data_IF_508995317640
#
_entry.id   IF_508995317640
#
_cell.length_a   1.000
_cell.length_b   1.000
_cell.length_c   1.000
_cell.angle_alpha   90.00
_cell.angle_beta   90.00
_cell.angle_gamma   90.00
#
_symmetry.space_group_name_H-M   'P 1'
#
loop_
_entity.id
_entity.type
_entity.pdbx_description
1 polymer ?
#
# COMPACT_ATOMS: atom_id res chain seq x y z
N UNK A 1 18.20 -5.77 17.29
CA UNK A 1 18.30 -6.02 16.03
C UNK A 1 16.45 -6.87 16.00
N UNK A 2 15.28 -6.93 15.09
CA UNK A 2 14.15 -7.50 15.45
C UNK A 2 14.20 -8.39 15.58
N UNK A 3 13.56 -9.02 16.59
CA UNK A 3 13.14 -10.67 16.48
C UNK A 3 13.02 -11.41 15.37
N UNK A 4 13.35 -12.72 15.03
CA UNK A 4 13.45 -13.15 14.12
C UNK A 4 11.59 -13.63 13.92
N UNK A 5 11.23 -13.80 15.06
CA UNK A 5 9.36 -14.63 14.81
C UNK A 5 8.98 -12.85 14.34
N UNK A 6 9.19 -11.95 14.53
CA UNK A 6 8.31 -10.60 13.80
C UNK A 6 8.62 -10.43 12.38
N UNK A 7 10.35 -10.42 11.89
CA UNK A 7 10.49 -10.52 10.81
C UNK A 7 9.44 -11.83 9.75
N UNK A 8 9.58 -13.14 10.25
CA UNK A 8 8.85 -13.73 9.53
C UNK A 8 7.71 -13.60 9.26
N UNK A 9 7.10 -13.32 10.30
CA UNK A 9 5.71 -13.01 10.58
C UNK A 9 4.86 -11.68 9.65
N UNK A 10 6.09 -10.75 9.17
CA UNK A 10 5.87 -9.61 8.34
C UNK A 10 6.40 -10.00 7.28
N UNK A 11 7.24 -11.15 6.84
CA UNK A 11 7.45 -11.61 5.54
C UNK A 11 6.29 -12.45 5.02
N UNK A 12 5.99 -13.38 5.52
CA UNK A 12 4.65 -14.23 5.21
C UNK A 12 3.52 -13.38 5.01
N UNK A 13 3.35 -12.46 6.28
CA UNK A 13 1.97 -11.60 5.88
C UNK A 13 1.82 -10.48 5.02
N UNK A 14 3.15 -10.41 4.12
CA UNK A 14 3.50 -9.23 3.18
C UNK A 14 3.21 -10.32 1.85
N UNK A 15 3.97 -11.29 2.16
CA UNK A 15 3.38 -12.02 0.66
C UNK A 15 1.76 -12.62 0.90
N UNK A 16 1.32 -12.56 1.69
CA UNK A 16 -0.02 -13.32 1.73
C UNK A 16 -1.00 -12.03 1.90
N UNK A 17 -0.73 -11.14 2.00
CA UNK A 17 -1.81 -9.99 1.83
C UNK A 17 -1.56 -9.00 0.72
N UNK A 18 -0.60 -9.23 0.12
CA UNK A 18 0.40 -8.60 -1.59
C UNK A 18 -0.65 -9.63 -2.23
N UNK A 19 -0.79 -11.21 -2.14
CA UNK A 19 -1.29 -12.12 -2.94
C UNK A 19 -3.16 -12.10 -2.97
N UNK A 20 -3.44 -11.88 -1.31
CA UNK A 20 -4.65 -11.27 -1.75
C UNK A 20 -5.34 -10.16 -2.29
N UNK A 21 -4.69 -8.92 -2.15
CA UNK A 21 -4.91 -7.81 -3.08
C UNK A 21 -4.98 -8.46 -4.05
N UNK A 22 -3.83 -9.07 -4.83
CA UNK A 22 -4.23 -8.89 -6.70
C UNK A 22 -5.10 -9.86 -6.96
N UNK A 23 -5.55 -10.92 -6.71
CA UNK A 23 -6.60 -11.73 -6.36
C UNK A 23 -8.51 -11.19 -6.16
N UNK A 24 -8.34 -10.08 -5.41
CA UNK A 24 -9.53 -9.18 -5.43
C UNK A 24 -9.54 -8.51 -6.68
N UNK A 25 -8.28 -7.99 -7.03
CA UNK A 25 -8.26 -7.10 -7.93
C UNK A 25 -8.51 -7.95 -9.62
N UNK A 26 -7.79 -9.04 -9.98
CA UNK A 26 -8.28 -10.00 -10.70
C UNK A 26 -9.58 -10.33 -10.91
N UNK A 27 -10.28 -10.51 -9.44
CA UNK A 27 -11.70 -10.70 -9.35
C UNK A 27 -12.50 -9.55 -9.98
N UNK A 28 -12.57 -8.36 -9.45
CA UNK A 28 -13.09 -7.10 -9.53
C UNK A 28 -13.28 -6.35 -11.08
N UNK A 29 -11.94 -6.64 -11.18
CA UNK A 29 -11.36 -6.36 -13.16
C UNK A 29 -10.96 -7.46 -14.27
N UNK A 30 -11.91 -8.24 -13.58
CA UNK A 30 -11.80 -9.64 -15.06
C UNK A 30 -12.63 -8.62 -16.11
N UNK A 31 -13.71 -7.73 -16.23
CA UNK A 31 -14.11 -8.19 -17.09
C UNK A 31 -13.68 -6.83 -18.10
N UNK A 32 -12.75 -6.23 -17.23
CA UNK A 32 -11.81 -4.74 -17.63
C UNK A 32 -10.47 -5.69 -18.52
N UNK A 33 -10.04 -6.35 -17.78
CA UNK A 33 -8.73 -6.93 -18.07
C UNK A 33 -9.12 -7.95 -19.26
N UNK A 34 -9.77 -8.09 -19.71
CA UNK A 34 -10.36 -9.05 -20.82
C UNK A 34 -10.27 -8.21 -22.25
N UNK A 35 -9.99 -7.18 -22.22
CA UNK A 35 -10.34 -5.88 -23.02
C UNK A 35 -9.20 -4.84 -23.16
N UNK A 36 -7.80 -5.59 -22.15
CA UNK A 36 -6.70 -4.72 -21.97
C UNK A 36 -5.51 -5.76 -22.72
N UNK A 37 -4.83 -5.50 -23.70
CA UNK A 37 -3.92 -6.26 -24.31
C UNK A 37 -2.93 -6.98 -23.49
N UNK A 38 -2.46 -5.96 -22.29
CA UNK A 38 -1.62 -6.59 -21.22
C UNK A 38 -2.07 -7.31 -20.23
N UNK A 39 -3.65 -7.44 -20.05
CA UNK A 39 -4.05 -8.17 -18.61
C UNK A 39 -4.99 -9.38 -19.50
N UNK A 40 -5.61 -9.27 -20.74
CA UNK A 40 -6.12 -10.63 -21.59
C UNK A 40 -5.50 -11.92 -20.76
N UNK A 41 -4.65 -11.98 -20.53
CA UNK A 41 -3.82 -12.96 -20.28
C UNK A 41 -3.87 -13.77 -18.50
N UNK A 42 -4.17 -13.01 -18.08
CA UNK A 42 -4.33 -12.99 -16.74
C UNK A 42 -5.47 -14.53 -16.12
N UNK A 43 -5.44 -15.01 -14.99
CA UNK A 43 -5.64 -16.42 -15.11
C UNK A 43 -7.13 -16.28 -14.66
N UNK A 44 -7.60 -15.59 -14.28
CA UNK A 44 -9.11 -14.90 -14.37
C UNK A 44 -9.98 -14.54 -15.39
N UNK A 45 -9.06 -13.57 -16.01
CA UNK A 45 -10.04 -13.15 -17.21
C UNK A 45 -9.64 -13.67 -18.25
N UNK A 46 -8.96 -14.83 -18.90
CA UNK A 46 -8.34 -15.67 -19.69
C UNK A 46 -9.48 -17.07 -19.18
N UNK A 47 -10.13 -17.04 -17.81
CA UNK A 47 -10.87 -18.03 -18.10
C UNK A 47 -10.27 -19.61 -17.29
N UNK A 48 -8.84 -19.83 -17.09
CA UNK A 48 -7.86 -20.58 -16.89
C UNK A 48 -8.22 -21.00 -15.57
N UNK A 49 -8.70 -19.73 -14.40
CA UNK A 49 -8.94 -20.36 -12.99
C UNK A 49 -10.98 -19.87 -12.95
N UNK A 50 -11.74 -20.61 -12.52
CA UNK A 50 -13.09 -19.90 -12.27
C UNK A 50 -12.99 -18.89 -11.03
N UNK A 51 -13.73 -17.75 -11.20
CA UNK A 51 -14.35 -16.84 -10.36
C UNK A 51 -14.22 -17.45 -9.07
N UNK A 52 -15.17 -18.60 -8.64
CA UNK A 52 -15.41 -19.39 -7.23
C UNK A 52 -13.88 -20.09 -6.64
N UNK A 53 -13.14 -20.70 -7.98
CA UNK A 53 -11.73 -20.74 -7.34
C UNK A 53 -10.73 -19.75 -7.34
N UNK A 54 -11.01 -18.50 -7.56
CA UNK A 54 -10.43 -17.13 -7.25
C UNK A 54 -10.98 -17.11 -5.85
N UNK A 55 -11.78 -17.24 -5.43
CA UNK A 55 -12.40 -16.58 -3.92
C UNK A 55 -11.78 -17.72 -2.97
N UNK A 56 -11.90 -19.17 -3.60
CA UNK A 56 -11.43 -19.69 -2.17
C UNK A 56 -9.94 -19.55 -1.98
N UNK A 57 -9.26 -19.13 -3.25
CA UNK A 57 -7.27 -18.74 -2.62
C UNK A 57 -7.72 -17.74 -2.03
N UNK A 58 -8.40 -16.07 -2.28
CA UNK A 58 -8.56 -15.58 -1.32
C UNK A 58 -8.76 -15.79 0.23
N UNK A 59 -9.90 -16.94 0.06
CA UNK A 59 -10.49 -17.03 1.68
C UNK A 59 -8.78 -17.53 2.21
N UNK A 60 -8.23 -18.50 1.39
CA UNK A 60 -7.44 -19.30 1.90
C UNK A 60 -6.22 -18.20 2.36
N UNK A 61 -5.74 -17.56 1.70
CA UNK A 61 -4.76 -16.11 2.18
C UNK A 61 -5.24 -15.25 3.38
N UNK A 62 -6.35 -14.59 3.32
CA UNK A 62 -7.05 -14.39 3.85
C UNK A 62 -7.20 -14.97 5.30
N UNK A 63 -7.13 -16.12 5.55
CA UNK A 63 -7.39 -16.90 7.03
C UNK A 63 -6.27 -17.56 7.57
N UNK A 64 -4.94 -17.25 6.48
CA UNK A 64 -3.53 -17.33 7.09
C UNK A 64 -3.00 -15.77 7.54
N UNK A 65 -3.60 -14.93 6.21
CA UNK A 65 -3.14 -13.66 7.27
C UNK A 65 -4.02 -13.17 8.03
N UNK A 66 -5.30 -13.30 9.05
CA UNK A 66 -5.80 -13.11 10.16
C UNK A 66 -4.84 -13.92 11.05
N UNK A 67 -4.92 -15.11 10.77
CA UNK A 67 -3.36 -16.15 11.64
C UNK A 67 -2.50 -15.39 12.44
N UNK A 68 -2.31 -14.81 10.98
CA UNK A 68 -0.29 -14.10 11.24
C UNK A 68 -1.02 -12.74 12.11
N UNK A 69 -1.96 -11.47 12.31
CA UNK A 69 -2.51 -10.57 12.66
C UNK A 69 -3.29 -10.96 13.79
N UNK A 70 -3.41 -12.26 14.51
CA UNK A 70 -3.67 -12.60 15.71
C UNK A 70 -2.39 -12.51 16.56
N UNK A 71 -1.68 -12.81 15.92
CA UNK A 71 -0.04 -12.94 16.52
C UNK A 71 0.40 -11.93 17.15
N UNK A 72 0.13 -10.84 16.85
CA UNK A 72 0.11 -9.42 17.15
C UNK A 72 -0.47 -8.83 18.08
N UNK A 73 0.61 -7.48 19.10
CA UNK A 73 -0.63 -7.26 20.22
C UNK A 73 -1.70 -6.81 19.67
N UNK A 74 -2.68 -6.03 20.58
CA UNK A 74 -4.06 -5.74 20.81
C UNK A 74 -4.47 -4.38 19.84
N UNK A 75 -3.28 -3.56 19.70
CA UNK A 75 -3.12 -2.32 18.98
C UNK A 75 -2.64 -2.43 17.27
N UNK A 76 -1.73 -3.32 17.01
CA UNK A 76 -1.67 -3.99 15.92
C UNK A 76 -2.80 -4.85 15.20
N UNK A 77 -3.09 -5.48 15.63
CA UNK A 77 -4.61 -6.09 15.55
C UNK A 77 -5.77 -5.19 15.13
N UNK A 78 -6.22 -4.22 15.40
CA UNK A 78 -7.23 -3.69 15.28
C UNK A 78 -6.56 -2.36 14.03
N UNK A 79 -5.30 -2.27 14.04
CA UNK A 79 -5.02 -0.94 13.16
C UNK A 79 -4.55 -1.96 11.98
N UNK A 80 -4.04 -3.33 12.10
CA UNK A 80 -4.29 -4.07 10.88
C UNK A 80 -5.66 -4.34 10.06
N UNK A 81 -6.59 -4.59 11.21
CA UNK A 81 -7.84 -4.72 10.39
C UNK A 81 -8.35 -3.64 9.73
N UNK A 82 -8.05 -2.24 10.61
CA UNK A 82 -8.99 -1.08 10.21
C UNK A 82 -8.24 -1.09 8.47
N UNK A 83 -7.02 -1.74 7.80
CA UNK A 83 -6.57 -1.87 6.34
C UNK A 83 -7.72 -2.02 5.38
N UNK A 84 -8.92 -3.03 6.01
CA UNK A 84 -9.35 -3.67 5.13
C UNK A 84 -10.48 -2.59 4.38
N UNK A 85 -11.16 -1.80 4.71
CA UNK A 85 -11.52 -0.30 4.23
C UNK A 85 -10.97 0.10 2.73
N UNK A 86 -9.23 0.18 3.27
CA UNK A 86 -9.08 1.01 1.73
C UNK A 86 -8.42 -0.37 1.35
N UNK A 87 -8.07 -1.54 1.42
CA UNK A 87 -8.09 -2.60 0.82
C UNK A 87 -9.10 -3.04 -0.29
N UNK A 88 -10.47 -2.92 0.53
CA UNK A 88 -11.71 -3.19 -0.41
C UNK A 88 -11.75 -1.94 -1.27
N UNK A 89 -12.01 -0.98 -0.65
CA UNK A 89 -12.39 0.24 -1.76
C UNK A 89 -11.33 0.63 -2.32
N UNK A 90 -10.03 0.79 -2.36
CA UNK A 90 -8.89 0.61 -4.05
C UNK A 90 -9.56 0.26 -5.41
N UNK A 91 -9.82 -1.07 -5.73
CA UNK A 91 -10.05 -1.20 -7.06
C UNK A 91 -11.23 -0.47 -7.55
N UNK A 92 -12.25 -0.26 -6.64
CA UNK A 92 -13.25 0.28 -7.28
C UNK A 92 -12.93 1.99 -7.44
N UNK A 93 -11.73 1.98 -7.29
CA UNK A 93 -11.34 3.70 -6.80
C UNK A 93 -11.04 3.79 -8.68
N UNK A 94 -10.34 3.25 -9.87
CA UNK A 94 -10.30 3.46 -10.72
C UNK A 94 -11.58 3.89 -11.78
N UNK A 95 -12.97 3.39 -11.33
CA UNK A 95 -13.87 4.01 -11.32
C UNK A 95 -14.83 5.13 -11.05
N UNK A 96 -14.26 5.49 -10.19
CA UNK A 96 -15.00 6.54 -9.36
C UNK A 96 -13.97 7.44 -9.72
N UNK A 97 -12.38 8.04 -9.43
CA UNK A 97 -11.80 9.17 -9.15
C UNK A 97 -10.43 8.51 -10.34
N UNK A 98 -9.78 10.02 -10.71
CA UNK A 98 -8.71 9.73 -11.60
C UNK A 98 -7.34 9.85 -10.87
N UNK A 99 -7.59 9.28 -9.38
CA UNK A 99 -6.32 9.52 -8.75
C UNK A 99 -6.30 7.78 -7.82
N UNK A 100 -6.49 6.68 -8.23
CA UNK A 100 -6.74 5.53 -7.83
C UNK A 100 -5.33 4.81 -7.28
N UNK A 101 -3.92 5.34 -7.78
CA UNK A 101 -2.59 5.94 -7.37
C UNK A 101 -2.89 6.11 -6.13
N UNK A 102 -3.18 7.17 -5.62
CA UNK A 102 -3.43 7.43 -4.51
C UNK A 102 -3.70 6.43 -3.56
N UNK A 103 -4.82 5.87 -3.69
CA UNK A 103 -5.44 4.97 -2.65
C UNK A 103 -4.66 3.74 -2.71
N UNK A 104 -4.13 3.00 -4.07
CA UNK A 104 -3.41 2.19 -3.72
C UNK A 104 -1.73 2.63 -3.02
N UNK A 105 -1.26 3.69 -2.99
CA UNK A 105 -0.31 4.20 -1.90
C UNK A 105 -0.84 3.83 -0.71
N UNK A 106 -1.81 4.54 -0.50
CA UNK A 106 -2.41 4.37 1.61
C UNK A 106 -2.84 2.99 1.46
N UNK A 107 -2.83 1.91 0.56
CA UNK A 107 -3.15 0.81 1.31
C UNK A 107 -2.08 -0.05 0.92
N UNK A 108 -0.97 0.54 0.05
CA UNK A 108 0.12 -1.18 0.35
C UNK A 108 1.28 -0.23 1.30
N UNK A 109 1.43 1.18 1.88
CA UNK A 109 2.22 1.52 2.68
C UNK A 109 1.45 1.00 4.49
N UNK A 110 0.37 0.93 4.03
CA UNK A 110 -0.24 0.45 5.89
C UNK A 110 0.82 -0.23 6.47
N UNK A 111 1.70 -1.23 6.00
CA UNK A 111 2.98 -2.31 6.44
C UNK A 111 3.95 -1.32 7.32
N UNK A 112 4.15 -0.07 7.14
CA UNK A 112 4.77 0.72 7.35
C UNK A 112 4.05 1.11 8.86
N UNK A 113 2.93 1.59 9.09
CA UNK A 113 2.08 1.94 10.18
C UNK A 113 2.23 0.53 11.06
N UNK A 114 1.83 -0.29 10.62
CA UNK A 114 1.60 -1.97 11.20
C UNK A 114 2.74 -1.95 11.79
N UNK A 115 4.21 -2.01 11.25
CA UNK A 115 5.47 -2.32 11.23
C UNK A 115 5.53 -1.80 12.69
N UNK A 116 5.72 -0.59 12.76
CA UNK A 116 5.68 0.25 14.29
C UNK A 116 5.12 -0.17 15.37
N UNK A 117 3.34 0.08 15.04
CA UNK A 117 2.94 -0.40 15.93
C UNK A 117 2.74 -1.85 16.57
N UNK A 118 3.31 -2.83 15.61
CA UNK A 118 3.82 -4.45 16.70
C UNK A 118 4.73 -4.24 16.83
N UNK A 119 5.89 -3.17 17.35
CA UNK A 119 7.35 -3.11 18.16
C UNK A 119 6.61 -2.27 19.05
N UNK A 120 6.09 -1.17 18.97
CA UNK A 120 6.14 -0.11 20.28
C UNK A 120 4.42 -0.34 20.50
N UNK A 121 3.46 -1.27 20.10
CA UNK A 121 2.42 -1.35 20.49
C UNK A 121 1.29 0.59 20.44
N UNK A 122 2.29 1.02 19.88
CA UNK A 122 1.51 2.71 19.40
C UNK A 122 1.54 3.14 18.17
N UNK A 123 1.26 3.97 18.28
CA UNK A 123 1.51 5.06 17.02
C UNK A 123 2.42 6.62 17.27
N UNK A 124 3.66 6.73 17.09
CA UNK A 124 4.47 7.97 17.29
C UNK A 124 4.06 8.48 15.94
N UNK A 125 3.16 9.38 15.68
CA UNK A 125 2.74 10.38 14.21
C UNK A 125 3.54 11.18 13.85
N UNK A 126 4.87 11.58 14.82
CA UNK A 126 5.92 12.82 14.26
C UNK A 126 6.82 11.85 13.65
N UNK A 127 7.46 10.27 14.17
CA UNK A 127 7.62 9.37 12.74
C UNK A 127 7.19 8.50 11.87
N UNK A 128 6.03 8.46 12.65
CA UNK A 128 5.28 7.17 11.69
C UNK A 128 4.55 8.02 10.08
N UNK A 129 4.14 8.69 10.37
CA UNK A 129 3.37 9.59 9.57
C UNK A 129 3.95 9.98 8.68
N UNK A 130 5.23 10.57 8.66
CA UNK A 130 6.16 11.02 7.60
C UNK A 130 6.53 9.68 6.73
N UNK A 131 6.81 8.66 7.38
CA UNK A 131 7.37 7.57 6.86
C UNK A 131 6.56 6.73 5.72
N UNK A 132 5.16 7.05 6.49
CA UNK A 132 3.79 6.22 5.61
C UNK A 132 3.87 7.12 4.42
N UNK A 133 3.65 8.79 4.49
CA UNK A 133 3.21 9.43 3.45
C UNK A 133 4.52 9.48 2.61
N UNK A 134 5.72 8.96 2.77
CA UNK A 134 7.09 8.86 1.72
C UNK A 134 6.61 7.61 0.88
N UNK A 135 6.15 6.39 1.31
CA UNK A 135 5.69 5.28 0.67
C UNK A 135 4.81 5.31 -0.29
N UNK A 136 4.01 6.40 0.30
CA UNK A 136 2.24 6.87 -0.04
C UNK A 136 2.97 7.86 -1.60
N UNK A 137 3.73 8.85 -1.47
CA UNK A 137 4.37 9.66 -2.23
C UNK A 137 5.33 8.70 -3.21
N UNK A 138 5.76 7.91 -3.15
CA UNK A 138 6.66 6.66 -3.86
C UNK A 138 6.01 6.34 -4.96
N UNK A 139 4.89 5.46 -4.31
CA UNK A 139 3.31 5.11 -4.86
C UNK A 139 2.85 6.15 -5.87
N UNK A 140 2.94 7.07 -5.91
CA UNK A 140 2.56 7.82 -6.57
C UNK A 140 3.37 7.75 -8.02
N UNK A 141 4.37 8.44 -7.24
CA UNK A 141 5.43 8.07 -9.13
C UNK A 141 5.58 7.23 -9.65
N UNK A 142 5.68 5.82 -9.35
CA UNK A 142 6.03 4.91 -10.07
C UNK A 142 4.85 3.95 -10.51
N UNK A 143 3.66 3.99 -9.87
CA UNK A 143 2.54 3.86 -10.58
C UNK A 143 1.84 4.83 -11.41
N UNK A 144 1.92 6.15 -11.07
CA UNK A 144 1.76 6.87 -12.44
C UNK A 144 2.52 7.01 -13.65
N UNK A 145 3.89 6.28 -13.50
CA UNK A 145 4.11 5.91 -14.36
C UNK A 145 4.00 4.51 -15.03
N UNK A 146 3.81 3.92 -14.35
CA UNK A 146 3.49 2.61 -15.07
C UNK A 146 1.76 2.92 -15.81
N UNK A 147 1.13 3.25 -14.84
CA UNK A 147 -0.37 3.65 -15.44
C UNK A 147 -0.17 4.36 -17.13
N UNK A 148 0.88 4.69 -17.49
CA UNK A 148 1.11 5.51 -18.55
C UNK A 148 1.23 4.31 -19.80
N UNK A 149 1.70 2.87 -19.30
CA UNK A 149 1.81 2.04 -20.38
C UNK A 149 0.32 1.76 -20.73
N UNK A 150 -0.51 2.11 -19.80
CA UNK A 150 -1.99 1.23 -20.16
C UNK A 150 -2.91 2.19 -20.94
N UNK A 151 -2.41 3.46 -21.15
CA UNK A 151 -3.34 4.87 -21.18
C UNK A 151 -4.19 4.87 -22.39
N UNK A 152 -3.91 4.14 -23.67
CA UNK A 152 -4.81 4.20 -24.55
C UNK A 152 -5.44 3.09 -24.52
N UNK A 153 -5.11 2.06 -23.77
CA UNK A 153 -6.82 0.82 -23.42
C UNK A 153 -7.26 1.40 -22.19
N UNK A 154 -6.90 2.28 -21.50
CA UNK A 154 -7.58 2.61 -20.32
C UNK A 154 -8.70 3.61 -20.90
N UNK A 155 -8.48 4.82 -21.74
CA UNK A 155 -9.43 5.70 -22.57
C UNK A 155 -10.40 4.63 -23.36
N UNK A 156 -10.19 3.60 -23.62
CA UNK A 156 -11.13 2.75 -24.45
C UNK A 156 -11.87 2.31 -23.60
N UNK A 157 -11.78 1.80 -22.33
CA UNK A 157 -12.48 1.06 -21.25
C UNK A 157 -13.07 2.25 -20.39
N UNK A 158 -12.54 3.08 -20.56
CA UNK A 158 -12.79 4.50 -19.21
C UNK A 158 -12.46 4.19 -18.21
N UNK A 159 -11.46 3.51 -17.81
CA UNK A 159 -10.66 3.31 -16.60
C UNK A 159 -10.00 5.12 -16.31
N UNK A 160 -9.96 5.59 -15.45
CA UNK A 160 -8.95 6.56 -14.51
C UNK A 160 -7.93 6.08 -14.12
N UNK A 161 -6.74 7.42 -14.49
CA UNK A 161 -5.45 7.30 -13.98
C UNK A 161 -5.22 8.29 -13.75
N UNK A 162 -4.30 8.46 -12.91
CA UNK A 162 -3.58 9.85 -12.87
C UNK A 162 -2.41 10.27 -14.09
N UNK A 163 -2.20 9.32 -15.19
CA UNK A 163 -1.61 9.28 -16.18
C UNK A 163 -2.74 10.09 -17.11
N UNK A 164 -3.74 9.48 -17.29
CA UNK A 164 -4.64 10.90 -18.00
C UNK A 164 -5.18 11.83 -17.22
N UNK A 165 -5.08 11.64 -16.43
CA UNK A 165 -5.35 13.50 -15.41
C UNK A 165 -4.09 14.07 -16.06
N UNK A 166 -2.60 14.10 -15.89
CA UNK A 166 -1.80 15.14 -15.63
C UNK A 166 -1.50 15.14 -16.97
N UNK A 167 -1.44 13.97 -18.12
CA UNK A 167 -1.39 14.21 -19.44
C UNK A 167 0.18 14.49 -19.36
N UNK A 168 0.28 15.70 -20.35
CA UNK A 168 1.78 16.46 -20.46
C UNK A 168 2.48 16.60 -19.35
N UNK A 169 1.26 17.24 -18.00
CA UNK A 169 2.02 17.91 -17.08
C UNK A 169 3.11 16.69 -16.53
N UNK A 170 2.82 15.37 -16.77
CA UNK A 170 3.09 14.10 -15.95
C UNK A 170 4.71 14.39 -15.23
N UNK A 171 5.57 14.79 -16.17
CA UNK A 171 6.86 14.85 -15.03
C UNK A 171 6.86 15.92 -13.90
N UNK A 172 6.67 17.19 -13.94
CA UNK A 172 6.24 17.96 -13.05
C UNK A 172 5.47 17.34 -12.13
N UNK A 173 3.98 16.73 -12.00
CA UNK A 173 3.50 16.14 -10.93
C UNK A 173 4.38 14.83 -10.24
N UNK A 174 5.44 14.44 -10.92
CA UNK A 174 6.55 13.24 -10.20
C UNK A 174 7.62 13.69 -9.91
N UNK A 175 7.88 14.93 -10.73
CA UNK A 175 9.10 15.85 -9.63
C UNK A 175 8.68 16.01 -8.21
N UNK A 176 7.33 16.15 -8.25
CA UNK A 176 6.65 16.95 -6.97
C UNK A 176 6.40 15.61 -5.93
N UNK A 177 5.92 14.61 -6.62
CA UNK A 177 5.50 13.58 -5.35
C UNK A 177 7.11 13.36 -5.39
N UNK A 178 8.49 12.93 -5.97
CA UNK A 178 9.73 12.62 -5.50
C UNK A 178 10.03 13.54 -4.38
N UNK A 179 9.76 14.66 -4.93
CA UNK A 179 10.33 15.79 -3.52
C UNK A 179 9.73 15.86 -2.82
N UNK A 180 8.41 14.93 -2.58
CA UNK A 180 7.72 15.06 -0.82
C UNK A 180 7.82 13.58 -0.77
N UNK A 181 7.90 12.41 -1.47
CA UNK A 181 8.63 11.02 -0.83
C UNK A 181 10.34 11.78 -0.24
N UNK A 182 10.93 12.55 -0.44
CA UNK A 182 12.40 12.25 -0.30
C UNK A 182 12.52 13.12 1.26
N UNK A 183 11.61 14.60 0.94
CA UNK A 183 11.20 15.23 2.00
C UNK A 183 10.55 14.71 3.53
N UNK A 184 9.55 13.79 3.22
CA UNK A 184 8.81 13.09 4.20
C UNK A 184 9.19 12.00 5.19
N UNK A 185 10.33 11.30 4.11
CA UNK A 185 11.35 10.30 4.78
C UNK A 185 12.27 10.90 5.39
N UNK A 186 13.00 11.62 4.55
CA UNK A 186 14.18 12.90 5.91
C UNK A 186 13.54 13.22 7.28
N UNK A 187 12.36 13.71 7.15
CA UNK A 187 11.52 14.17 8.46
C UNK A 187 11.38 12.97 9.19
N UNK A 188 10.47 11.70 8.89
CA UNK A 188 10.74 10.92 9.75
C UNK A 188 12.20 10.47 10.33
N UNK A 189 13.15 10.56 9.39
CA UNK A 189 14.83 10.08 10.10
C UNK A 189 15.13 11.25 10.98
N UNK A 190 14.94 12.14 11.19
CA UNK A 190 15.13 13.40 12.10
C UNK A 190 13.90 13.59 12.87
N UNK A 191 13.23 12.88 12.92
CA UNK A 191 12.30 12.68 14.11
C UNK A 191 12.97 11.74 15.43
N UNK A 192 13.26 10.41 14.58
CA UNK A 192 13.77 9.63 15.21
C UNK A 192 15.33 10.01 15.60
N UNK A 193 16.12 10.37 14.79
CA UNK A 193 17.30 11.50 15.69
C UNK A 193 16.83 12.18 16.99
N UNK A 194 15.56 13.14 16.94
CA UNK A 194 15.58 13.65 18.31
C UNK A 194 14.79 12.98 19.04
N UNK A 195 13.76 11.95 19.30
CA UNK A 195 13.89 11.53 20.33
C UNK A 195 14.63 10.19 20.92
N UNK A 196 15.85 10.09 19.98
CA UNK A 196 17.04 9.40 20.25
C UNK A 196 18.04 10.48 21.38
N UNK A 197 17.78 11.14 20.86
CA UNK A 197 18.95 12.40 21.31
C UNK A 197 18.14 12.60 22.93
N UNK A 198 17.28 13.29 22.78
CA UNK A 198 16.24 13.37 23.81
C UNK A 198 15.97 12.32 25.22
N UNK A 199 15.95 11.31 24.60
CA UNK A 199 16.35 9.95 25.36
C UNK A 199 17.58 9.60 26.21
N UNK A 200 18.68 9.92 25.48
CA UNK A 200 19.98 9.56 25.75
C UNK A 200 20.99 10.53 26.32
N UNK A 201 20.25 11.90 26.27
CA UNK A 201 20.98 13.38 26.65
C UNK A 201 19.64 13.80 27.56
N UNK A 202 18.96 13.72 28.53
CA UNK A 202 17.83 14.08 28.61
C UNK A 202 18.77 15.56 29.55
N UNK A 203 18.09 16.76 29.10
CA UNK A 203 18.75 18.25 29.18
C UNK A 203 18.66 18.16 30.80
N UNK A 204 19.35 17.83 31.66
CA UNK A 204 18.55 18.00 33.40
C UNK A 204 19.04 20.17 33.52
N UNK A 205 17.50 20.33 33.25
CA UNK A 205 17.38 21.59 33.49
C UNK A 205 17.05 21.07 34.94
N UNK A 206 18.43 21.49 35.63
CA UNK A 206 18.51 22.07 37.45
C UNK A 206 18.22 23.01 37.56
N UNK A 207 17.32 23.48 38.30
CA UNK A 207 16.70 25.08 38.80
C UNK A 207 17.61 25.28 39.68
#
# INVERSE_FOLDING_TARGET
MPDMKMIVLFGCGALLLRGAGCTVNDLLDRDIDVKVQRTMLRPIASGVVTPFQGLCFLGFQLLLGLGILLQLNTFSRVLGASSLLLVFSYPLMKRLTFWPQAFLGLTFNWGALLGWAAIKDSLDPAVVLPLYLSGVFWTLVYDTIYAHQDKEDDIRVGVKSTALRFGDSTKEWIAGFGLACTSSLALSGMAILCLFVSCNFPISMAD
#
